data_IF_704826063558
#
_entry.id   IF_704826063558
#
_cell.length_a   1.000
_cell.length_b   1.000
_cell.length_c   1.000
_cell.angle_alpha   90.00
_cell.angle_beta   90.00
_cell.angle_gamma   90.00
#
_symmetry.space_group_name_H-M   'P 1'
#
loop_
_entity.id
_entity.type
_entity.pdbx_description
1 polymer ?
#
# COMPACT_ATOMS: atom_id res chain seq x y z
N UNK A 1 -19.92 -9.30 0.65
CA UNK A 1 -19.68 -9.92 -0.75
C UNK A 1 -18.61 -11.18 -0.68
N UNK A 2 -18.62 -12.20 -0.91
CA UNK A 2 -17.68 -13.02 -1.26
C UNK A 2 -16.62 -12.74 -2.28
N UNK A 3 -15.61 -12.57 -1.35
CA UNK A 3 -14.44 -11.70 -2.40
C UNK A 3 -13.98 -12.91 -2.97
N UNK A 4 -14.08 -14.11 -2.95
CA UNK A 4 -12.78 -15.49 -3.55
C UNK A 4 -11.50 -15.50 -3.97
N UNK A 5 -10.89 -15.06 -2.28
CA UNK A 5 -9.70 -14.80 -1.64
C UNK A 5 -9.85 -15.86 -0.69
N UNK A 6 -10.29 -16.59 0.05
CA UNK A 6 -10.11 -17.61 1.29
C UNK A 6 -9.47 -18.49 0.84
N UNK A 7 -8.26 -18.76 1.75
CA UNK A 7 -7.67 -19.98 1.50
C UNK A 7 -6.23 -19.00 0.48
N UNK A 8 -6.23 -18.23 0.40
CA UNK A 8 -4.95 -17.49 0.03
C UNK A 8 -3.86 -16.91 1.13
N UNK A 9 -2.62 -16.27 0.23
CA UNK A 9 -2.15 -16.08 1.11
C UNK A 9 -1.04 -14.35 0.95
N UNK A 10 -1.14 -13.58 1.40
CA UNK A 10 -0.77 -11.78 1.78
C UNK A 10 0.48 -11.52 2.29
N UNK A 11 1.32 -10.93 1.49
CA UNK A 11 2.22 -10.06 2.14
C UNK A 11 1.55 -8.52 2.19
N UNK A 12 1.68 -7.82 3.01
CA UNK A 12 0.97 -6.42 3.46
C UNK A 12 2.58 -6.18 3.92
N UNK A 13 3.51 -4.71 3.48
CA UNK A 13 4.08 -4.22 3.61
C UNK A 13 3.83 -2.88 4.40
N UNK A 14 4.57 -2.82 5.55
CA UNK A 14 4.07 -1.20 6.65
C UNK A 14 2.65 -1.58 7.11
N UNK A 15 2.60 -2.97 7.75
CA UNK A 15 1.26 -3.57 8.02
C UNK A 15 1.11 -3.28 9.60
N UNK A 16 1.70 -2.89 10.25
CA UNK A 16 1.95 -2.51 11.67
C UNK A 16 0.59 -1.14 12.38
N UNK A 17 0.54 -0.19 11.52
CA UNK A 17 -0.31 0.30 11.87
C UNK A 17 -0.86 1.36 10.11
N UNK A 18 -2.18 2.53 10.75
CA UNK A 18 -2.96 2.76 9.64
C UNK A 18 -3.22 2.10 8.56
N UNK A 19 -2.60 2.59 7.17
CA UNK A 19 -3.74 1.70 5.90
C UNK A 19 -3.22 0.47 5.76
N UNK A 20 -1.83 0.22 6.11
CA UNK A 20 -1.46 -1.65 5.87
C UNK A 20 -1.89 -2.11 6.61
N UNK A 21 -2.72 -1.53 8.18
CA UNK A 21 -3.50 -2.50 9.28
C UNK A 21 -4.31 -2.83 8.71
N UNK A 22 -5.00 -1.86 8.19
CA UNK A 22 -6.69 -1.76 7.32
C UNK A 22 -6.61 -3.30 6.28
N UNK A 23 -5.73 -2.85 5.20
CA UNK A 23 -5.55 -3.75 4.25
C UNK A 23 -5.19 -5.05 5.28
N UNK A 24 -4.65 -5.61 5.78
CA UNK A 24 -3.97 -6.61 6.35
C UNK A 24 -5.66 -7.48 7.34
N UNK A 25 -6.30 -6.65 7.78
CA UNK A 25 -7.51 -6.80 8.44
C UNK A 25 -8.24 -7.13 7.86
N UNK A 26 -8.85 -6.81 6.69
CA UNK A 26 -9.87 -6.53 5.59
C UNK A 26 -9.22 -8.30 4.70
N UNK A 27 -8.17 -8.43 4.21
CA UNK A 27 -7.53 -9.77 3.54
C UNK A 27 -7.70 -10.70 4.69
N UNK A 28 -7.32 -10.72 5.81
CA UNK A 28 -7.75 -11.86 7.04
C UNK A 28 -8.97 -12.34 7.29
N UNK A 29 -9.72 -11.05 7.30
CA UNK A 29 -11.28 -11.32 7.91
C UNK A 29 -12.24 -12.19 6.48
N UNK A 30 -11.31 -11.78 5.32
CA UNK A 30 -11.73 -12.94 3.96
C UNK A 30 -11.32 -14.15 3.83
N UNK A 31 -10.24 -14.45 4.73
CA UNK A 31 -9.81 -15.90 4.93
C UNK A 31 -8.36 -16.12 4.30
N UNK A 32 -8.08 -15.22 4.05
CA UNK A 32 -6.30 -14.77 3.55
C UNK A 32 -5.42 -14.54 4.71
N UNK A 33 -4.42 -16.19 4.69
CA UNK A 33 -3.69 -15.94 5.49
C UNK A 33 -2.42 -15.16 5.23
N UNK A 34 -2.18 -14.01 6.35
CA UNK A 34 -1.26 -12.62 6.11
C UNK A 34 0.15 -12.81 6.44
N UNK A 35 1.35 -12.16 5.97
CA UNK A 35 2.04 -11.49 6.62
C UNK A 35 2.18 -10.34 6.64
N UNK A 36 2.44 -10.05 7.42
CA UNK A 36 2.56 -8.24 8.08
C UNK A 36 4.17 -7.66 8.30
N UNK A 37 4.91 -6.50 7.69
CA UNK A 37 6.00 -5.81 8.47
C UNK A 37 5.96 -4.74 8.72
N UNK A 38 7.22 -4.37 10.06
CA UNK A 38 7.27 -3.08 10.23
C UNK A 38 8.33 -2.69 11.10
N UNK A 39 8.99 -2.06 11.59
CA UNK A 39 10.14 -1.91 12.58
C UNK A 39 9.96 -1.96 13.33
N UNK A 40 8.92 -2.33 14.54
CA UNK A 40 8.84 -1.82 16.12
C UNK A 40 8.06 -3.43 16.23
N UNK A 41 8.72 -4.39 16.68
CA UNK A 41 7.98 -5.60 17.07
C UNK A 41 6.61 -5.60 18.16
N UNK A 42 7.15 -4.42 18.61
CA UNK A 42 5.51 -4.54 19.75
C UNK A 42 4.61 -4.34 18.90
N UNK A 43 4.64 -3.07 18.04
CA UNK A 43 3.66 -2.65 17.03
C UNK A 43 3.20 -3.95 16.39
N UNK A 44 3.97 -4.59 16.35
CA UNK A 44 4.14 -5.94 14.93
C UNK A 44 2.92 -6.93 15.84
N UNK A 45 3.51 -6.81 17.06
CA UNK A 45 2.23 -8.33 18.32
C UNK A 45 0.65 -7.26 18.56
N UNK A 46 1.16 -6.52 18.66
CA UNK A 46 -0.28 -5.25 18.85
C UNK A 46 -1.31 -5.88 17.52
N UNK A 47 -0.27 -5.56 16.49
CA UNK A 47 -1.22 -5.54 15.11
C UNK A 47 -1.66 -6.92 14.99
N UNK A 48 -0.92 -8.14 15.02
CA UNK A 48 -1.26 -9.56 14.66
C UNK A 48 -2.46 -9.74 15.80
N UNK A 49 -2.39 -9.36 17.07
CA UNK A 49 -3.38 -9.53 17.85
C UNK A 49 -5.23 -8.87 17.47
N UNK A 50 -4.63 -7.24 16.73
CA UNK A 50 -6.07 -6.83 16.33
C UNK A 50 -6.58 -7.71 14.58
N UNK A 51 -5.49 -8.25 14.39
CA UNK A 51 -5.40 -8.85 12.58
C UNK A 51 -6.41 -9.98 13.16
N UNK A 52 -6.33 -10.67 13.93
CA UNK A 52 -6.86 -12.20 14.49
C UNK A 52 -6.29 -13.60 13.51
N UNK A 53 -5.77 -14.56 14.21
CA UNK A 53 -5.70 -15.85 13.21
C UNK A 53 -4.38 -15.58 13.54
N UNK A 54 -3.44 -16.90 12.38
CA UNK A 54 -2.29 -16.76 12.13
C UNK A 54 -1.95 -15.86 11.25
N UNK A 55 -1.28 -14.69 11.96
CA UNK A 55 -0.77 -13.57 11.11
C UNK A 55 1.23 -13.76 11.73
N UNK A 56 1.72 -13.51 10.21
CA UNK A 56 3.27 -14.11 10.04
C UNK A 56 3.65 -12.29 10.64
N UNK A 57 4.70 -12.31 11.51
CA UNK A 57 5.67 -11.23 11.37
C UNK A 57 6.51 -11.21 11.33
N UNK A 58 6.98 -9.80 10.59
CA UNK A 58 8.48 -9.61 10.08
C UNK A 58 9.08 -8.29 10.31
N UNK A 59 10.08 -8.40 11.17
CA UNK A 59 10.53 -7.44 11.45
C UNK A 59 11.11 -6.49 10.24
N UNK A 60 11.20 -5.14 9.68
CA UNK A 60 11.74 -5.17 8.39
C UNK A 60 11.78 -3.20 8.50
N UNK A 61 12.87 -2.68 8.18
CA UNK A 61 13.18 -1.75 7.51
C UNK A 61 12.95 -1.31 5.89
N UNK A 62 11.98 -0.90 5.52
CA UNK A 62 11.81 -0.30 3.77
C UNK A 62 12.65 0.30 3.15
N UNK A 63 13.45 1.17 4.50
CA UNK A 63 14.08 2.41 3.77
C UNK A 63 15.64 1.50 3.55
N UNK A 64 15.80 0.68 3.93
CA UNK A 64 17.24 -0.37 3.73
C UNK A 64 17.21 -0.94 2.22
N UNK A 65 18.25 -0.87 1.71
CA UNK A 65 18.77 -1.32 0.17
C UNK A 65 18.33 -2.73 0.19
N UNK A 66 17.75 -3.30 -0.73
CA UNK A 66 16.99 -4.97 -0.50
C UNK A 66 15.98 -5.58 0.28
N UNK A 67 15.24 -4.07 1.11
CA UNK A 67 14.36 -4.85 2.31
C UNK A 67 13.55 -5.21 1.43
N UNK A 68 13.16 -4.58 0.41
CA UNK A 68 11.48 -5.05 -0.23
C UNK A 68 11.82 -6.47 -0.77
N UNK A 69 12.62 -7.21 -1.40
CA UNK A 69 13.28 -8.04 -2.22
C UNK A 69 12.87 -8.87 -0.44
N UNK A 70 13.58 -8.62 0.71
CA UNK A 70 14.04 -9.68 1.58
C UNK A 70 12.52 -10.00 2.35
N UNK A 71 11.89 -8.93 2.59
CA UNK A 71 10.62 -8.90 3.43
C UNK A 71 9.60 -9.69 2.46
N UNK A 72 9.75 -9.58 0.94
CA UNK A 72 8.89 -10.86 0.15
C UNK A 72 9.16 -11.97 0.23
N UNK A 73 10.47 -12.60 -0.07
CA UNK A 73 11.20 -13.62 0.31
C UNK A 73 11.09 -14.29 1.56
N UNK A 74 11.15 -13.90 2.45
CA UNK A 74 10.60 -14.44 4.10
C UNK A 74 9.23 -14.39 4.50
N UNK A 75 8.27 -13.64 3.66
CA UNK A 75 6.95 -13.33 3.50
C UNK A 75 6.50 -15.06 2.89
N UNK A 76 7.11 -15.07 1.63
CA UNK A 76 7.05 -16.44 1.12
C UNK A 76 7.30 -17.55 1.83
N UNK A 77 8.91 -17.48 2.19
CA UNK A 77 9.34 -18.79 2.97
C UNK A 77 8.07 -19.14 3.86
N UNK A 78 7.70 -18.38 4.90
CA UNK A 78 6.33 -18.60 6.06
C UNK A 78 4.84 -18.84 5.90
N UNK A 79 4.36 -18.66 4.33
CA UNK A 79 3.38 -18.96 4.04
C UNK A 79 3.36 -19.83 3.18
N UNK A 80 4.27 -20.00 2.21
CA UNK A 80 4.45 -21.64 1.38
C UNK A 80 4.96 -20.72 0.18
N UNK A 81 3.63 -20.34 -0.12
CA UNK A 81 3.99 -19.10 -1.82
C UNK A 81 3.30 -17.78 -1.53
N UNK A 82 3.27 -16.74 -2.52
CA UNK A 82 2.60 -15.22 -2.48
C UNK A 82 1.50 -15.41 -3.58
N UNK A 83 0.06 -15.40 -3.12
CA UNK A 83 -0.59 -14.75 -3.64
C UNK A 83 -0.87 -13.15 -4.29
N UNK A 84 -0.68 -12.82 -3.11
CA UNK A 84 -1.33 -11.09 -3.06
C UNK A 84 0.07 -10.27 -2.28
N UNK A 85 -0.03 -9.44 -2.70
CA UNK A 85 1.01 -8.48 -2.49
C UNK A 85 0.40 -7.01 -2.08
N UNK A 86 0.43 -6.44 -1.18
CA UNK A 86 0.38 -4.99 -0.59
C UNK A 86 1.31 -4.16 -0.57
N UNK A 87 2.01 -3.52 -1.51
CA UNK A 87 3.09 -2.79 -1.25
C UNK A 87 2.72 -1.24 -0.27
N UNK A 88 2.99 -0.87 0.55
CA UNK A 88 3.49 0.27 1.40
C UNK A 88 4.69 0.52 1.80
N UNK A 89 4.48 1.80 2.57
CA UNK A 89 5.63 2.17 3.29
C UNK A 89 5.02 3.48 4.33
N UNK A 90 6.38 4.04 4.96
CA UNK A 90 6.15 5.12 5.87
C UNK A 90 6.04 6.55 4.31
N UNK A 91 5.86 7.57 5.27
CA UNK A 91 5.66 8.88 4.23
C UNK A 91 6.88 9.29 4.64
N UNK A 92 7.28 10.19 3.38
CA UNK A 92 9.03 10.84 4.21
C UNK A 92 8.23 12.26 5.29
N UNK A 93 9.16 13.16 5.54
CA UNK A 93 8.90 14.29 6.39
C UNK A 93 8.03 15.19 5.73
N UNK A 94 6.95 16.44 5.66
CA UNK A 94 6.95 17.11 4.73
C UNK A 94 8.25 18.11 4.30
N UNK A 95 7.66 18.88 2.87
CA UNK A 95 8.64 19.66 2.63
C UNK A 95 8.02 20.24 1.03
N UNK A 96 8.46 21.93 1.06
CA UNK A 96 8.19 22.37 -0.43
C UNK A 96 9.10 22.63 -1.67
N UNK A 97 9.11 23.21 -2.26
CA UNK A 97 10.51 23.34 -2.79
C UNK A 97 11.25 24.14 -1.88
N UNK A 98 11.09 25.11 -1.84
CA UNK A 98 12.42 25.76 -0.85
C UNK A 98 13.14 24.85 0.19
N UNK A 99 12.87 24.15 0.94
CA UNK A 99 13.09 23.43 2.31
C UNK A 99 13.30 21.83 2.08
N UNK A 100 13.28 21.40 0.32
CA UNK A 100 13.26 19.82 0.61
C UNK A 100 14.90 19.86 0.04
N UNK A 101 15.41 19.33 0.37
CA UNK A 101 17.09 19.32 0.07
C UNK A 101 16.89 17.95 -0.49
N UNK A 102 18.27 17.86 -1.91
CA UNK A 102 18.25 16.53 -2.62
C UNK A 102 18.31 15.30 -1.69
N UNK A 103 18.75 15.27 -0.40
CA UNK A 103 19.02 13.49 -0.03
C UNK A 103 17.56 13.33 0.79
N UNK A 104 16.58 14.11 0.96
CA UNK A 104 15.06 13.46 1.55
C UNK A 104 14.97 13.29 0.03
N UNK A 105 15.11 13.73 -1.65
CA UNK A 105 13.99 13.10 -2.57
C UNK A 105 14.86 11.70 -2.37
N UNK A 106 15.89 11.29 -2.21
CA UNK A 106 16.32 10.03 -2.43
C UNK A 106 16.21 9.32 -1.57
N UNK A 107 15.92 9.51 -0.18
CA UNK A 107 15.34 9.03 0.71
C UNK A 107 14.07 8.59 0.59
N UNK A 108 13.15 9.25 -0.02
CA UNK A 108 11.90 9.28 -0.27
C UNK A 108 11.37 8.49 -1.45
N UNK A 109 12.52 8.54 -2.55
CA UNK A 109 12.54 7.54 -3.38
C UNK A 109 12.78 6.74 -2.69
N UNK A 110 13.76 5.98 -2.29
CA UNK A 110 14.41 4.93 -1.76
C UNK A 110 12.97 3.56 -0.91
N UNK A 111 12.79 4.72 -0.51
CA UNK A 111 11.13 4.57 0.86
C UNK A 111 10.42 3.94 -0.07
N UNK A 112 9.42 4.72 -0.99
CA UNK A 112 8.03 4.86 -1.62
C UNK A 112 8.19 4.47 -2.68
N UNK A 113 9.56 4.68 -3.81
CA UNK A 113 9.09 4.04 -4.98
C UNK A 113 10.40 2.62 -5.11
N UNK A 114 11.64 2.75 -4.82
CA UNK A 114 12.41 1.52 -5.09
C UNK A 114 12.46 0.19 -4.30
N UNK A 115 11.86 0.47 -2.79
CA UNK A 115 11.46 -0.75 -2.09
C UNK A 115 10.12 -1.19 -2.50
N UNK A 116 8.95 -0.34 -2.97
CA UNK A 116 7.94 -1.40 -3.88
C UNK A 116 8.13 -1.64 -5.10
N UNK A 117 9.25 -1.74 -5.68
CA UNK A 117 9.68 -1.94 -7.26
C UNK A 117 10.63 -3.73 -6.88
N UNK A 118 11.11 -3.42 -5.62
CA UNK A 118 11.68 -4.77 -4.40
C UNK A 118 11.08 -5.60 -4.74
N UNK A 119 9.82 -5.76 -3.99
CA UNK A 119 8.93 -6.25 -3.70
C UNK A 119 8.16 -6.78 -5.11
N UNK A 120 7.71 -6.47 -5.97
CA UNK A 120 6.63 -6.42 -7.08
C UNK A 120 7.91 -7.28 -8.19
N UNK A 121 9.05 -7.55 -7.87
CA UNK A 121 10.31 -7.75 -8.77
C UNK A 121 10.19 -9.11 -8.11
N UNK A 122 10.83 -9.27 -6.71
CA UNK A 122 10.02 -10.34 -6.04
C UNK A 122 9.10 -11.47 -5.74
N UNK A 123 7.92 -10.89 -5.98
CA UNK A 123 6.96 -11.88 -5.77
C UNK A 123 6.45 -12.18 -7.23
N UNK A 124 6.39 -11.00 -8.35
CA UNK A 124 5.52 -11.35 -9.52
C UNK A 124 5.64 -12.14 -10.58
N UNK A 125 7.40 -12.76 -10.95
CA UNK A 125 7.36 -14.44 -11.40
C UNK A 125 6.60 -15.35 -10.76
N UNK A 126 6.76 -15.79 -9.93
CA UNK A 126 6.49 -16.55 -9.51
C UNK A 126 4.63 -16.69 -9.18
N UNK A 127 3.87 -15.29 -9.44
CA UNK A 127 2.52 -15.46 -9.61
C UNK A 127 2.08 -15.67 -11.00
N UNK A 128 3.04 -15.36 -12.21
CA UNK A 128 2.83 -15.08 -13.32
C UNK A 128 3.23 -17.19 -13.71
N UNK A 129 3.84 -17.70 -13.07
CA UNK A 129 4.05 -19.46 -13.50
C UNK A 129 2.65 -20.25 -12.80
N UNK A 130 2.20 -19.00 -11.76
CA UNK A 130 0.62 -19.68 -11.27
C UNK A 130 -0.16 -19.38 -11.80
N UNK A 131 -0.10 -18.50 -13.17
CA UNK A 131 -1.55 -17.79 -13.71
C UNK A 131 -2.35 -17.31 -12.87
N UNK A 132 -2.09 -16.55 -11.65
CA UNK A 132 -2.93 -15.85 -10.35
C UNK A 132 -1.59 -15.03 -9.52
N UNK A 133 -2.20 -13.93 -9.83
CA UNK A 133 -1.52 -12.90 -8.96
C UNK A 133 -2.28 -11.36 -8.60
N UNK A 134 -2.50 -10.80 -7.32
CA UNK A 134 -2.69 -9.35 -6.93
C UNK A 134 -1.94 -8.69 -6.50
N UNK A 135 -1.32 -7.53 -6.77
CA UNK A 135 -0.50 -6.57 -6.57
C UNK A 135 -1.31 -5.44 -6.14
N UNK A 136 -1.49 -4.65 -5.03
CA UNK A 136 -2.32 -3.58 -4.68
C UNK A 136 -1.18 -2.77 -4.12
N UNK A 137 -0.56 -1.76 -4.57
CA UNK A 137 0.10 -0.57 -3.81
C UNK A 137 -0.48 0.39 -3.47
N UNK A 138 -0.24 1.20 -1.86
CA UNK A 138 -0.55 1.80 -1.38
C UNK A 138 0.09 3.62 -1.35
N UNK A 139 -0.70 3.99 -2.86
CA UNK A 139 0.64 4.93 -3.14
C UNK A 139 -0.11 6.38 -2.29
N UNK A 140 -1.12 7.57 -3.34
CA UNK A 140 -1.48 8.77 -2.81
C UNK A 140 -2.56 9.56 -3.44
N UNK A 141 -3.74 10.04 -3.26
CA UNK A 141 -3.76 11.36 -4.15
C UNK A 141 -2.68 12.01 -4.79
N UNK A 142 -1.78 12.53 -3.82
CA UNK A 142 -0.55 13.27 -4.52
C UNK A 142 0.14 12.90 -5.78
N UNK A 143 -0.12 11.12 -6.13
CA UNK A 143 -0.22 10.81 -7.94
C UNK A 143 -1.12 11.37 -8.75
N UNK A 144 -2.18 11.77 -8.47
CA UNK A 144 -3.40 12.64 -9.18
C UNK A 144 -3.32 13.84 -9.12
N UNK A 145 -3.02 14.56 -7.30
CA UNK A 145 -2.95 16.19 -7.70
C UNK A 145 -1.58 16.09 -6.85
N UNK A 146 -0.91 16.63 -7.22
CA UNK A 146 0.33 17.09 -6.61
C UNK A 146 -0.03 17.88 -5.14
N UNK A 147 0.50 17.65 -3.90
CA UNK A 147 0.44 18.11 -2.80
C UNK A 147 1.49 18.79 -1.90
N UNK A 148 1.30 20.29 -2.41
CA UNK A 148 2.59 21.33 -2.11
C UNK A 148 3.45 21.05 -1.35
N UNK A 149 3.47 20.81 -0.08
CA UNK A 149 3.83 20.72 1.17
C UNK A 149 4.36 18.67 1.28
N UNK A 150 4.12 18.07 0.25
CA UNK A 150 4.52 16.93 0.13
C UNK A 150 5.86 16.35 -0.78
N UNK A 151 6.54 17.06 -1.23
CA UNK A 151 7.49 17.52 -2.74
C UNK A 151 8.51 15.91 -2.87
N UNK A 152 9.02 15.29 -2.18
CA UNK A 152 9.85 14.76 -2.63
C UNK A 152 8.94 13.19 -2.36
N UNK A 153 7.88 13.03 -1.54
CA UNK A 153 6.81 11.98 -1.78
C UNK A 153 5.77 12.39 -2.82
N UNK A 154 5.57 12.85 -3.33
CA UNK A 154 4.42 13.39 -4.59
C UNK A 154 5.95 12.99 -5.89
N UNK A 155 7.03 13.10 -5.91
CA UNK A 155 8.18 12.71 -6.85
C UNK A 155 8.05 10.86 -7.04
N UNK A 156 8.62 10.27 -6.01
CA UNK A 156 8.41 9.43 -5.33
C UNK A 156 7.66 8.30 -6.01
N UNK A 157 6.50 8.72 -5.30
CA UNK A 157 5.21 7.78 -5.85
C UNK A 157 4.80 8.20 -7.17
N UNK A 158 5.19 8.89 -8.05
CA UNK A 158 4.58 9.27 -9.34
C UNK A 158 5.54 8.33 -10.24
N UNK A 159 6.58 8.02 -10.13
CA UNK A 159 7.65 7.42 -10.40
C UNK A 159 7.05 6.06 -10.16
N UNK A 160 6.49 5.84 -9.34
CA UNK A 160 6.12 4.29 -8.71
C UNK A 160 4.82 3.86 -9.72
N UNK A 161 3.97 5.21 -9.89
CA UNK A 161 2.90 4.98 -10.84
C UNK A 161 2.99 4.51 -12.15
N UNK A 162 4.10 5.49 -12.72
CA UNK A 162 4.40 4.64 -14.02
C UNK A 162 4.85 3.34 -13.90
N UNK A 163 5.79 2.66 -12.80
CA UNK A 163 6.33 1.74 -13.22
C UNK A 163 5.50 0.64 -12.75
N UNK A 164 4.47 0.78 -11.54
CA UNK A 164 2.93 -0.14 -11.62
C UNK A 164 2.28 -0.46 -13.00
N UNK A 165 1.59 1.34 -13.77
CA UNK A 165 1.26 0.91 -14.83
C UNK A 165 1.76 0.39 -16.04
N UNK A 166 3.28 0.32 -16.38
CA UNK A 166 3.90 -0.67 -17.24
C UNK A 166 3.80 -2.20 -17.14
N UNK A 167 3.75 -2.03 -15.80
CA UNK A 167 4.16 -3.23 -15.42
C UNK A 167 2.90 -4.35 -14.93
N UNK A 168 1.77 -3.71 -15.13
CA UNK A 168 0.42 -4.04 -15.27
C UNK A 168 -0.10 -4.48 -16.99
N UNK A 169 0.32 -3.83 -17.31
CA UNK A 169 0.05 -3.96 -19.21
C UNK A 169 1.03 -5.18 -19.53
N UNK A 170 2.37 -5.42 -18.93
CA UNK A 170 3.45 -6.77 -18.95
C UNK A 170 2.53 -7.96 -18.71
N UNK A 171 2.39 -8.39 -17.03
CA UNK A 171 1.91 -9.12 -16.90
C UNK A 171 0.35 -9.54 -16.83
N UNK A 172 -0.75 -8.73 -17.74
CA UNK A 172 -2.16 -8.96 -17.84
C UNK A 172 -2.36 -10.48 -17.72
N UNK A 173 -1.93 -10.75 -19.06
CA UNK A 173 -1.82 -11.45 -19.58
C UNK A 173 -1.02 -13.17 -19.17
N UNK A 174 -0.62 -13.00 -18.16
CA UNK A 174 -0.50 -13.87 -17.29
C UNK A 174 -1.33 -14.36 -15.51
N UNK A 175 -2.57 -13.85 -15.84
CA UNK A 175 -3.52 -13.67 -14.89
C UNK A 175 -3.45 -12.95 -13.64
N UNK A 176 -2.30 -12.00 -13.87
CA UNK A 176 -1.76 -10.96 -12.66
C UNK A 176 -1.83 -9.64 -13.00
N UNK A 177 -3.07 -9.01 -11.63
CA UNK A 177 -3.66 -7.44 -11.61
C UNK A 177 -2.30 -6.56 -11.10
N UNK A 178 -1.77 -5.23 -11.16
CA UNK A 178 -1.22 -4.42 -10.64
C UNK A 178 -1.90 -3.23 -10.58
N UNK A 179 -2.54 -2.97 -9.52
CA UNK A 179 -3.37 -1.37 -9.42
C UNK A 179 -2.74 -0.99 -8.16
N UNK A 180 -3.33 0.62 -7.59
CA UNK A 180 -2.81 1.20 -6.85
C UNK A 180 -3.99 1.59 -6.31
N UNK A 181 -4.26 1.68 -4.59
CA UNK A 181 -5.00 2.61 -4.00
C UNK A 181 -4.93 3.57 -3.64
N UNK A 182 -5.27 4.78 -3.72
CA UNK A 182 -5.22 6.27 -3.51
C UNK A 182 -5.47 7.49 -2.75
N UNK A 183 -4.98 6.70 -1.50
CA UNK A 183 -5.78 8.18 -0.42
C UNK A 183 -5.72 9.01 0.01
N UNK A 184 -6.82 9.55 0.08
CA UNK A 184 -6.72 11.21 0.58
C UNK A 184 -6.44 11.11 1.78
N UNK A 185 -7.12 11.96 2.61
CA UNK A 185 -7.05 12.13 4.31
C UNK A 185 -7.75 11.26 4.89
N UNK A 186 -6.58 10.28 5.31
CA UNK A 186 -7.13 8.77 6.70
C UNK A 186 -6.48 9.24 7.73
N UNK A 187 -7.71 9.00 8.47
CA UNK A 187 -7.44 9.07 10.00
C UNK A 187 -6.37 8.22 10.43
N UNK A 188 -5.37 8.74 10.75
CA UNK A 188 -3.83 7.86 11.12
C UNK A 188 -3.38 8.41 12.23
N UNK A 189 -2.76 8.05 12.79
CA UNK A 189 -1.12 8.59 13.77
C UNK A 189 -0.36 9.17 12.92
N UNK A 190 0.02 8.92 11.97
CA UNK A 190 0.82 9.98 11.04
C UNK A 190 -0.23 11.20 11.13
N UNK A 191 -1.42 11.49 10.29
CA UNK A 191 -2.11 12.89 10.42
C UNK A 191 -2.67 13.40 11.47
N UNK A 192 -2.60 12.56 12.32
CA UNK A 192 -3.10 12.99 14.03
C UNK A 192 -1.47 13.42 14.40
N UNK A 193 -0.66 13.23 13.86
CA UNK A 193 0.98 14.44 14.49
C UNK A 193 0.89 15.70 13.19
N UNK A 194 0.39 15.97 12.38
CA UNK A 194 0.50 16.60 11.62
C UNK A 194 -0.86 17.69 11.73
N UNK A 195 -1.89 17.32 12.14
CA UNK A 195 -3.35 18.09 12.16
C UNK A 195 -3.65 18.21 13.42
N UNK A 196 -4.14 18.68 14.27
CA UNK A 196 -4.74 19.10 15.78
C UNK A 196 -5.46 18.41 16.66
N UNK A 197 -6.78 17.91 15.23
CA UNK A 197 -7.65 17.03 15.38
C UNK A 197 -8.86 16.48 13.88
N UNK A 198 -9.49 15.55 14.57
CA UNK A 198 -9.69 14.64 13.08
C UNK A 198 -11.08 16.32 12.29
N UNK A 199 -11.45 17.06 13.37
CA UNK A 199 -12.38 18.06 12.25
C UNK A 199 -11.89 19.08 11.63
N UNK A 200 -10.97 19.31 12.08
CA UNK A 200 -9.88 20.13 10.95
C UNK A 200 -9.20 19.33 9.95
N UNK A 201 -9.17 17.71 10.44
CA UNK A 201 -8.36 17.41 8.85
C UNK A 201 -9.57 17.45 7.76
N UNK A 202 -10.99 16.56 8.40
CA UNK A 202 -12.32 16.92 7.66
C UNK A 202 -12.55 17.92 7.30
N UNK A 203 -12.35 18.98 7.46
CA UNK A 203 -12.64 20.65 6.97
C UNK A 203 -11.89 20.78 5.58
N UNK A 204 -10.98 19.80 5.36
CA UNK A 204 -10.19 20.17 3.87
C UNK A 204 -10.74 18.97 2.69
N UNK A 205 -11.79 17.98 3.33
CA UNK A 205 -12.62 17.02 2.88
C UNK A 205 -13.33 17.30 1.91
N UNK A 206 -13.93 17.41 0.51
CA UNK A 206 -15.09 17.22 -0.10
C UNK A 206 -16.38 16.98 0.72
N UNK A 207 -16.52 15.78 1.34
CA UNK A 207 -17.02 14.43 2.23
C UNK A 207 -17.13 14.93 3.68
N UNK A 208 -16.33 16.13 3.92
CA UNK A 208 -16.62 16.78 5.51
C UNK A 208 -16.37 15.60 6.47
N UNK A 209 -15.70 14.23 6.18
CA UNK A 209 -15.36 13.62 6.70
C UNK A 209 -14.06 13.06 6.89
N UNK A 210 -12.89 12.47 7.64
CA UNK A 210 -11.71 11.51 6.86
C UNK A 210 -11.95 10.26 7.10
N UNK A 211 -11.43 9.43 6.03
CA UNK A 211 -11.40 7.88 5.42
C UNK A 211 -10.96 7.51 6.76
N UNK A 212 -11.67 6.13 7.19
CA UNK A 212 -11.17 5.19 7.98
C UNK A 212 -10.17 4.80 7.38
N UNK A 213 -8.76 4.31 8.08
CA UNK A 213 -8.24 2.64 7.44
C UNK A 213 -8.72 1.48 7.52
N UNK A 214 -9.93 0.82 8.13
CA UNK A 214 -10.48 -0.14 7.70
C UNK A 214 -11.36 -0.35 6.40
N UNK A 215 -12.01 0.81 5.95
CA UNK A 215 -12.63 0.87 5.05
C UNK A 215 -12.39 1.21 3.76
N UNK A 216 -11.15 1.90 3.80
CA UNK A 216 -9.93 2.06 3.20
C UNK A 216 -9.08 0.01 2.85
N UNK A 217 -9.12 -0.67 4.01
CA UNK A 217 -8.55 -2.04 3.44
C UNK A 217 -9.50 -2.92 2.67
N UNK A 218 -11.02 -2.37 2.87
CA UNK A 218 -11.54 -3.28 2.33
C UNK A 218 -12.12 -2.90 0.83
N UNK A 219 -11.47 -1.70 0.81
CA UNK A 219 -11.07 -1.22 -1.41
C UNK A 219 -9.67 -1.96 -1.63
N UNK A 220 -8.79 -2.09 -0.61
CA UNK A 220 -7.93 -3.09 -1.29
C UNK A 220 -7.92 -4.29 -0.92
N UNK A 221 -8.97 -4.86 -0.51
CA UNK A 221 -9.55 -6.16 -0.20
C UNK A 221 -10.15 -5.96 -1.56
N UNK A 222 -11.13 -5.50 -2.21
CA UNK A 222 -11.82 -5.57 -3.57
C UNK A 222 -10.77 -5.61 -4.75
N UNK A 223 -9.63 -4.75 -4.61
CA UNK A 223 -8.68 -4.55 -5.81
C UNK A 223 -8.04 -6.16 -5.72
N UNK A 224 -7.74 -6.90 -4.90
CA UNK A 224 -6.77 -8.43 -4.71
C UNK A 224 -7.78 -9.12 -4.68
N UNK A 225 -9.26 -9.59 -5.36
CA UNK A 225 -10.03 -10.33 -5.41
C UNK A 225 -10.59 -11.21 -6.87
N UNK A 226 -10.71 -11.87 -6.86
CA UNK A 226 -11.77 -12.67 -8.17
C UNK A 226 -12.36 -11.72 -9.27
N UNK A 227 -13.17 -10.90 -7.80
CA UNK A 227 -14.20 -9.95 -8.87
C UNK A 227 -13.35 -8.55 -9.76
N UNK A 228 -12.04 -8.70 -9.12
CA UNK A 228 -11.33 -7.32 -9.59
C UNK A 228 -10.56 -8.04 -10.36
N UNK A 229 -10.39 -9.01 -11.47
CA UNK A 229 -9.38 -9.83 -12.38
C UNK A 229 -9.38 -9.28 -13.67
N UNK A 230 -10.58 -8.10 -14.01
CA UNK A 230 -10.55 -7.46 -15.25
C UNK A 230 -10.19 -5.96 -14.99
N UNK A 231 -9.68 -5.59 -13.77
CA UNK A 231 -8.81 -4.36 -13.24
C UNK A 231 -7.70 -4.14 -13.11
N UNK A 232 -6.99 -3.91 -13.66
CA UNK A 232 -5.04 -3.85 -13.91
C UNK A 232 -4.76 -2.44 -14.32
N UNK A 233 -3.86 -2.02 -13.83
CA UNK A 233 -2.94 -0.62 -14.22
C UNK A 233 -4.00 0.37 -13.64
N UNK A 234 -4.77 0.30 -13.11
CA UNK A 234 -5.68 1.51 -12.36
C UNK A 234 -5.29 2.09 -10.74
N UNK A 235 -5.50 3.25 -10.76
CA UNK A 235 -5.56 3.66 -9.72
C UNK A 235 -6.55 4.44 -8.95
N UNK A 236 -7.12 3.57 -8.08
CA UNK A 236 -8.45 3.92 -7.59
C UNK A 236 -8.22 5.20 -6.04
N UNK A 237 -8.65 6.20 -6.52
CA UNK A 237 -8.84 7.27 -5.53
C UNK A 237 -10.21 6.97 -4.35
N UNK A 238 -9.40 6.86 -3.10
CA UNK A 238 -10.70 6.44 -1.73
C UNK A 238 -9.94 8.03 -1.06
N UNK A 239 -10.59 8.92 -1.29
CA UNK A 239 -10.46 10.41 -1.05
C UNK A 239 -11.34 11.60 -0.28
N UNK A 240 -12.18 10.73 -0.45
CA UNK A 240 -13.61 11.47 -0.07
C UNK A 240 -13.98 13.05 -1.30
N UNK A 241 -12.97 12.69 -2.29
CA UNK A 241 -13.61 13.58 -3.72
C UNK A 241 -12.44 14.89 -3.09
N UNK A 242 -10.98 14.78 -2.90
CA UNK A 242 -10.05 15.83 -2.50
C UNK A 242 -9.60 15.87 -4.43
N UNK A 243 -9.18 15.05 -4.63
CA UNK A 243 -8.30 15.12 -6.07
C UNK A 243 -9.94 15.83 -6.56
N UNK A 244 -9.47 17.10 -7.61
CA UNK A 244 -10.45 17.71 -8.08
C UNK A 244 -10.11 17.95 -9.70
N UNK A 245 -9.54 16.80 -10.45
CA UNK A 245 -9.49 16.86 -11.62
C UNK A 245 -10.33 15.84 -12.73
N UNK A 246 -10.65 16.50 -13.42
CA UNK A 246 -11.68 15.36 -14.51
C UNK A 246 -11.19 14.11 -14.68
N UNK A 247 -9.99 14.35 -15.49
CA UNK A 247 -8.93 13.16 -15.95
C UNK A 247 -8.44 12.51 -15.00
N UNK A 248 -8.31 11.10 -14.70
CA UNK A 248 -7.78 10.09 -13.87
C UNK A 248 -6.47 9.63 -14.74
#
# INVERSE_FOLDING_TARGET
MDLGISGRTAAIAAGSAGLGLGAAKALAADGVRVAICGRDAAKLAAAALAIGGDVVTLEADLSAPNSGREFVENATAALGHLDILVTNAGGPPPGTFENTDLDAYQAAFDMNCRSMIEMCRASIPAMRERGWGRVCAITSVGVKQPIGYLMASSVARAGLTSFLKITAREVAADGVTVNSAQPGTHWTDRVAKIVPDKETAASSVPARITGDPDDFGAAVAFLCSEQAKFITGTGLLIDGGQAAGLLD
#
